data_IF_269403953084
#
_entry.id   IF_269403953084
#
_cell.length_a   1.000
_cell.length_b   1.000
_cell.length_c   1.000
_cell.angle_alpha   90.00
_cell.angle_beta   90.00
_cell.angle_gamma   90.00
#
_symmetry.space_group_name_H-M   'P 1'
#
loop_
_entity.id
_entity.type
_entity.pdbx_description
1 polymer ?
#
# COMPACT_ATOMS: atom_id res chain seq x y z
N UNK A 1 -14.39 -8.43 -7.66
CA UNK A 1 -12.93 -9.33 -7.17
C UNK A 1 -11.89 -7.97 -6.47
N UNK A 2 -11.96 -7.99 -5.42
CA UNK A 2 -10.62 -6.56 -4.88
C UNK A 2 -9.51 -6.42 -5.42
N UNK A 3 -8.66 -7.94 -5.80
CA UNK A 3 -7.25 -7.76 -5.89
C UNK A 3 -6.97 -8.00 -7.38
N UNK A 4 -5.97 -7.35 -7.76
CA UNK A 4 -5.54 -7.57 -9.35
C UNK A 4 -3.85 -8.04 -9.18
N UNK A 5 -3.98 -9.33 -9.85
CA UNK A 5 -2.44 -9.93 -10.64
C UNK A 5 -2.21 -9.12 -11.41
N UNK A 6 -0.88 -8.09 -11.53
CA UNK A 6 -0.13 -7.74 -12.57
C UNK A 6 -1.16 -7.12 -14.12
N UNK A 7 -1.05 -6.34 -14.38
CA UNK A 7 -1.84 -5.50 -15.67
C UNK A 7 -2.93 -4.97 -15.90
N UNK A 8 -3.65 -5.16 -15.30
CA UNK A 8 -5.34 -4.63 -15.36
C UNK A 8 -5.73 -3.01 -15.33
N UNK A 9 -4.96 -2.39 -16.23
CA UNK A 9 -5.42 -1.08 -15.92
C UNK A 9 -6.90 -0.49 -16.38
N UNK A 10 -7.12 -1.61 -17.42
CA UNK A 10 -8.47 -1.06 -17.52
C UNK A 10 -9.84 -0.85 -16.61
N UNK A 11 -9.13 -1.30 -15.45
CA UNK A 11 -9.85 -1.08 -14.05
C UNK A 11 -9.61 0.24 -14.01
N UNK A 12 -8.50 0.80 -13.36
CA UNK A 12 -8.02 2.13 -13.35
C UNK A 12 -8.36 2.89 -14.39
N UNK A 13 -8.30 3.02 -15.67
CA UNK A 13 -8.91 4.01 -16.88
C UNK A 13 -10.55 4.20 -16.53
N UNK A 14 -11.35 2.94 -15.81
CA UNK A 14 -12.46 3.32 -15.88
C UNK A 14 -12.59 3.90 -14.80
N UNK A 15 -11.98 3.67 -13.58
CA UNK A 15 -12.21 4.65 -12.33
C UNK A 15 -12.12 6.13 -12.67
N UNK A 16 -10.95 6.44 -13.48
CA UNK A 16 -10.15 7.69 -14.18
C UNK A 16 -11.66 8.36 -14.29
N UNK A 17 -12.14 7.69 -15.69
CA UNK A 17 -12.98 7.96 -16.56
C UNK A 17 -14.31 8.44 -15.54
N UNK A 18 -14.66 7.60 -14.21
CA UNK A 18 -15.99 8.66 -13.43
C UNK A 18 -15.51 9.44 -12.62
N UNK A 19 -14.48 9.82 -12.91
CA UNK A 19 -13.75 10.99 -12.11
C UNK A 19 -13.84 10.63 -10.71
N UNK A 20 -13.38 9.60 -10.10
CA UNK A 20 -13.16 9.15 -8.75
C UNK A 20 -11.72 9.32 -8.71
N UNK A 21 -11.73 10.20 -7.48
CA UNK A 21 -10.35 10.28 -6.85
C UNK A 21 -9.59 8.88 -6.02
N UNK A 22 -8.50 8.92 -6.61
CA UNK A 22 -7.80 7.76 -6.12
C UNK A 22 -6.55 8.24 -5.09
N UNK A 23 -6.48 7.35 -3.98
CA UNK A 23 -5.43 7.34 -3.25
C UNK A 23 -4.86 6.17 -3.59
N UNK A 24 -3.16 6.17 -3.14
CA UNK A 24 -2.56 5.23 -2.99
C UNK A 24 -1.44 5.12 -2.01
N UNK A 25 -1.24 3.60 -1.67
CA UNK A 25 0.01 3.68 -0.72
C UNK A 25 0.39 2.03 -0.77
N UNK A 26 1.23 1.92 -0.20
CA UNK A 26 2.12 0.62 -0.89
C UNK A 26 2.67 -0.06 0.88
N UNK A 27 2.74 -1.45 0.42
CA UNK A 27 3.66 -2.29 1.80
C UNK A 27 3.95 -3.42 1.69
N UNK A 28 4.33 -4.31 2.59
CA UNK A 28 4.70 -5.60 2.78
C UNK A 28 3.19 -6.31 2.95
N UNK A 29 2.34 -5.53 4.32
CA UNK A 29 1.36 -5.88 4.94
C UNK A 29 1.47 -6.96 5.59
N UNK A 30 2.27 -7.72 6.09
CA UNK A 30 2.80 -9.45 6.16
C UNK A 30 1.85 -9.80 7.72
N UNK A 31 2.05 -8.94 8.63
CA UNK A 31 1.07 -9.43 9.59
C UNK A 31 -0.03 -8.05 9.97
N UNK A 32 -1.19 -8.25 9.53
CA UNK A 32 -1.68 -7.20 9.70
C UNK A 32 -2.26 -6.89 11.15
N UNK A 33 -2.62 -5.70 11.41
CA UNK A 33 -2.86 -5.09 13.14
C UNK A 33 -3.77 -3.74 12.92
N UNK A 34 -4.28 -3.64 13.97
CA UNK A 34 -5.02 -2.76 14.18
C UNK A 34 -4.70 -1.25 13.84
N UNK A 35 -3.24 -0.90 13.86
CA UNK A 35 -2.47 0.13 13.44
C UNK A 35 -2.58 0.47 11.75
N UNK A 36 -2.53 -1.00 11.29
CA UNK A 36 -2.64 -0.75 9.71
C UNK A 36 -4.51 -0.51 9.29
N UNK A 37 -4.97 -1.09 10.19
CA UNK A 37 -6.90 -0.86 9.99
C UNK A 37 -6.93 0.49 9.82
N UNK A 38 -6.38 0.69 10.88
CA UNK A 38 -6.44 2.55 11.17
C UNK A 38 -5.76 3.68 9.82
N UNK A 39 -4.62 3.36 9.64
CA UNK A 39 -4.06 3.85 8.85
C UNK A 39 -4.87 3.56 7.56
N UNK A 40 -4.69 2.71 7.16
CA UNK A 40 -5.96 2.41 5.90
C UNK A 40 -7.00 2.95 6.07
N UNK A 41 -7.91 3.36 7.05
CA UNK A 41 -9.52 4.30 7.03
C UNK A 41 -8.91 5.61 6.72
N UNK A 42 -7.89 6.10 7.57
CA UNK A 42 -7.14 7.83 7.46
C UNK A 42 -6.90 7.43 5.96
N UNK A 43 -6.14 6.78 5.25
CA UNK A 43 -5.83 7.05 3.98
C UNK A 43 -7.01 7.01 3.01
N UNK A 44 -8.21 6.00 2.70
CA UNK A 44 -9.05 5.89 2.62
C UNK A 44 -10.06 7.66 2.49
N UNK A 45 -10.24 8.01 3.50
CA UNK A 45 -10.81 9.23 3.80
C UNK A 45 -10.50 10.02 2.64
N UNK A 46 -9.03 10.43 2.37
CA UNK A 46 -8.79 11.22 1.93
C UNK A 46 -9.21 11.04 0.11
N UNK A 47 -10.10 10.40 -0.43
CA UNK A 47 -10.32 10.03 -1.66
C UNK A 47 -11.49 9.43 -1.61
N UNK A 48 -12.04 9.03 -2.95
CA UNK A 48 -13.00 7.70 -3.48
C UNK A 48 -12.72 6.22 -3.09
N UNK A 49 -11.27 6.18 -4.17
CA UNK A 49 -11.22 4.62 -3.82
C UNK A 49 -9.30 4.51 -3.62
N UNK A 50 -9.87 3.83 -2.52
CA UNK A 50 -8.31 3.32 -1.75
C UNK A 50 -7.86 2.11 -2.69
N UNK A 51 -6.06 2.39 -3.07
CA UNK A 51 -5.51 1.46 -4.18
C UNK A 51 -4.88 0.94 -3.31
N UNK A 52 -4.11 -0.55 -3.20
CA UNK A 52 -3.06 -0.39 -2.22
C UNK A 52 -1.69 -1.39 -2.94
N UNK A 53 -0.90 -0.53 -3.24
CA UNK A 53 0.52 -1.48 -3.59
C UNK A 53 0.71 -2.80 -3.09
N UNK A 54 0.67 -4.11 -3.37
CA UNK A 54 1.14 -4.77 -2.21
C UNK A 54 2.39 -5.59 -2.78
N UNK A 55 3.81 -5.26 -2.03
CA UNK A 55 5.07 -6.38 -2.27
C UNK A 55 4.44 -7.56 -2.44
N UNK A 56 5.31 -8.45 -3.68
CA UNK A 56 5.09 -9.96 -3.83
C UNK A 56 5.68 -10.58 -2.45
N UNK A 57 5.67 -11.62 -2.70
CA UNK A 57 6.47 -12.71 -1.65
C UNK A 57 8.38 -12.44 -1.65
N UNK A 58 8.63 -12.34 -3.43
CA UNK A 58 10.18 -12.02 -3.31
C UNK A 58 10.32 -10.79 -3.30
N UNK A 59 9.66 -9.59 -3.23
CA UNK A 59 10.29 -8.07 -3.23
C UNK A 59 10.27 -8.23 -1.77
N UNK A 60 9.01 -8.75 -0.59
CA UNK A 60 9.31 -9.06 0.76
C UNK A 60 10.59 -9.49 1.30
N UNK A 61 10.81 -10.64 0.78
CA UNK A 61 12.04 -11.14 1.23
C UNK A 61 13.33 -10.64 0.53
N UNK A 62 13.33 -9.77 -0.22
CA UNK A 62 14.96 -8.68 -0.58
C UNK A 62 14.33 -7.62 0.37
N UNK A 63 13.37 -7.36 0.93
CA UNK A 63 13.62 -6.16 1.95
C UNK A 63 13.68 -6.42 3.10
N UNK A 64 13.34 -7.39 3.87
CA UNK A 64 13.33 -8.07 4.84
C UNK A 64 13.71 -9.24 5.48
N UNK A 65 14.48 -9.80 4.79
CA UNK A 65 15.41 -11.29 5.07
C UNK A 65 14.65 -12.67 4.35
N UNK A 66 15.14 -13.80 4.67
CA UNK A 66 14.85 -15.18 4.37
C UNK A 66 13.59 -15.19 4.99
N UNK A 67 13.32 -15.51 5.96
CA UNK A 67 12.19 -15.87 6.78
C UNK A 67 11.06 -15.24 6.53
N UNK A 68 10.74 -14.07 6.11
CA UNK A 68 9.70 -13.29 5.62
C UNK A 68 10.01 -13.26 3.87
N UNK A 69 8.16 -12.65 3.17
CA UNK A 69 7.08 -12.52 4.50
C UNK A 69 6.45 -13.80 5.40
N UNK A 70 5.57 -13.89 6.38
CA UNK A 70 4.91 -14.82 7.29
C UNK A 70 3.92 -15.55 6.11
N UNK A 71 2.66 -14.33 5.92
CA UNK A 71 1.82 -14.78 4.98
C UNK A 71 2.30 -14.51 3.73
N UNK A 72 1.47 -15.77 2.76
CA UNK A 72 1.88 -15.29 1.62
C UNK A 72 1.00 -14.04 0.97
N UNK A 73 1.67 -13.67 -0.27
CA UNK A 73 1.04 -12.59 -1.42
C UNK A 73 -0.37 -13.07 -1.41
N UNK A 74 -0.92 -14.14 -1.33
CA UNK A 74 -2.75 -14.39 -1.51
C UNK A 74 -3.50 -14.23 -0.43
N UNK A 75 -2.30 -14.94 0.92
CA UNK A 75 -2.94 -14.63 2.01
C UNK A 75 -3.49 -13.25 2.35
N UNK A 76 -2.25 -12.47 2.63
CA UNK A 76 -1.98 -10.77 2.37
C UNK A 76 -2.98 -10.05 1.66
N UNK A 77 -3.07 -10.31 0.77
CA UNK A 77 -4.25 -9.61 -0.92
C UNK A 77 -5.54 -9.68 -0.23
N UNK A 78 -5.91 -11.38 -0.13
CA UNK A 78 -7.17 -11.32 0.79
C UNK A 78 -7.56 -10.69 2.37
N UNK A 79 -6.66 -10.69 2.66
CA UNK A 79 -6.68 -9.91 3.99
C UNK A 79 -6.62 -8.44 3.95
N UNK A 80 -6.19 -7.83 3.29
CA UNK A 80 -6.73 -6.41 2.58
C UNK A 80 -7.86 -6.25 1.61
N UNK A 81 -8.06 -7.49 0.76
CA UNK A 81 -9.14 -7.11 0.11
C UNK A 81 -10.11 -6.80 1.08
N UNK A 82 -10.22 -7.71 2.56
CA UNK A 82 -11.43 -7.87 2.91
C UNK A 82 -11.72 -6.84 3.66
N UNK A 83 -11.12 -6.02 3.89
CA UNK A 83 -10.74 -4.48 4.60
C UNK A 83 -11.94 -3.59 3.81
N UNK A 84 -12.68 -3.01 5.04
CA UNK A 84 -13.86 -1.99 4.16
C UNK A 84 -13.13 -0.61 3.41
N UNK A 85 -12.24 -0.45 4.00
CA UNK A 85 -11.38 0.64 3.69
C UNK A 85 -10.89 0.59 2.12
N UNK A 86 -10.76 -0.84 2.04
CA UNK A 86 -9.87 -1.41 0.96
C UNK A 86 -10.85 -1.50 -0.53
N UNK A 87 -9.88 -0.64 -1.81
CA UNK A 87 -11.09 -0.54 -2.87
C UNK A 87 -10.41 -2.03 -3.87
N UNK A 88 -8.86 -1.60 -3.97
CA UNK A 88 -8.35 -2.38 -4.95
C UNK A 88 -6.96 -2.59 -4.45
N UNK A 89 -6.04 -3.99 -4.50
CA UNK A 89 -4.82 -4.21 -3.76
C UNK A 89 -4.28 -4.55 -5.36
N UNK A 90 -3.13 -4.17 -6.03
CA UNK A 90 -2.58 -4.34 -6.83
C UNK A 90 -1.19 -4.82 -6.32
N UNK A 91 -0.55 -6.60 -7.17
CA UNK A 91 1.28 -6.56 -6.89
C UNK A 91 1.95 -5.92 -7.48
N UNK A 92 3.42 -5.34 -6.81
CA UNK A 92 4.34 -4.83 -7.50
C UNK A 92 5.60 -5.99 -7.12
N UNK A 93 6.63 -5.90 -7.44
CA UNK A 93 7.90 -7.34 -7.49
C UNK A 93 9.00 -6.56 -7.08
N UNK A 94 9.18 -4.95 -7.97
CA UNK A 94 10.16 -4.16 -7.94
C UNK A 94 10.49 -4.04 -6.47
N UNK A 95 12.12 -3.26 -6.11
CA UNK A 95 12.01 -2.64 -4.80
C UNK A 95 11.24 -1.75 -4.68
N UNK A 96 10.76 -0.90 -5.26
CA UNK A 96 9.92 0.61 -5.31
C UNK A 96 8.95 0.53 -6.05
N UNK A 97 8.09 0.86 -5.28
CA UNK A 97 6.47 1.20 -6.35
C UNK A 97 6.22 2.29 -7.49
N UNK A 98 7.02 2.60 -8.00
CA UNK A 98 7.85 3.75 -9.02
C UNK A 98 7.02 3.34 -10.04
N UNK A 99 7.42 2.23 -10.64
CA UNK A 99 6.20 1.74 -11.63
C UNK A 99 4.90 2.21 -11.54
N UNK A 100 4.25 0.96 -10.65
CA UNK A 100 2.95 1.42 -10.35
C UNK A 100 2.66 2.52 -10.01
N UNK A 101 3.76 3.49 -9.36
CA UNK A 101 2.79 4.77 -9.26
C UNK A 101 2.94 5.46 -10.86
N UNK A 102 3.71 5.34 -11.77
CA UNK A 102 3.76 5.82 -12.89
C UNK A 102 2.79 5.80 -14.06
N UNK A 103 2.09 4.22 -13.30
CA UNK A 103 0.79 4.08 -14.22
C UNK A 103 -0.05 4.13 -13.95
N UNK A 104 -0.40 4.36 -12.49
CA UNK A 104 -1.73 4.85 -11.69
C UNK A 104 -2.05 5.81 -11.50
N UNK A 105 -0.75 6.85 -11.43
CA UNK A 105 -1.06 8.04 -11.24
C UNK A 105 -1.85 8.93 -10.51
N UNK A 106 -1.90 8.89 -9.03
CA UNK A 106 -2.79 8.62 -7.99
C UNK A 106 -3.45 9.81 -7.85
N UNK A 107 -4.74 11.09 -7.44
CA UNK A 107 -4.48 12.07 -7.18
C UNK A 107 -3.87 12.27 -5.76
N UNK A 108 -3.57 11.10 -4.76
CA UNK A 108 -3.15 11.50 -3.10
C UNK A 108 -2.16 10.10 -2.92
N UNK A 109 -1.05 9.99 -3.00
CA UNK A 109 -0.01 9.61 -2.52
C UNK A 109 0.65 9.47 -1.14
N UNK A 110 -0.11 8.56 -0.38
CA UNK A 110 0.27 8.59 0.73
C UNK A 110 1.30 7.74 1.30
N UNK A 111 1.57 7.60 2.59
CA UNK A 111 2.83 7.20 3.28
C UNK A 111 2.73 7.59 4.84
N UNK A 112 3.03 5.61 5.04
CA UNK A 112 2.97 5.92 6.57
C UNK A 112 4.59 6.38 7.15
N UNK A 113 4.23 7.10 8.47
CA UNK A 113 5.77 7.39 9.44
C UNK A 113 5.98 8.82 9.11
N UNK A 114 6.76 9.87 9.44
CA UNK A 114 7.74 10.67 9.50
C UNK A 114 8.56 10.73 8.20
N UNK A 115 8.37 10.83 7.00
CA UNK A 115 9.65 11.00 6.19
C UNK A 115 9.30 12.52 5.28
N UNK A 116 10.39 12.87 4.69
CA UNK A 116 10.26 14.26 4.15
C UNK A 116 9.68 13.65 3.19
N UNK A 117 8.50 14.39 2.48
CA UNK A 117 7.60 14.17 1.34
C UNK A 117 8.12 14.16 0.13
N UNK A 118 9.17 14.69 0.21
CA UNK A 118 9.61 14.97 -1.20
C UNK A 118 10.32 13.44 -1.51
N UNK A 119 11.07 12.91 -0.62
CA UNK A 119 11.89 11.94 -0.70
C UNK A 119 11.24 10.47 -0.66
N UNK A 120 9.73 10.74 -0.61
CA UNK A 120 8.80 9.77 -0.80
C UNK A 120 8.96 9.01 -2.48
N UNK A 121 9.22 8.20 -2.73
CA UNK A 121 8.96 7.15 -4.25
C UNK A 121 7.79 7.30 -4.77
N UNK A 122 7.81 7.83 -6.14
CA UNK A 122 6.62 8.84 -6.58
C UNK A 122 5.97 10.34 -6.26
N UNK A 123 6.81 10.83 -5.59
CA UNK A 123 6.33 12.57 -5.03
C UNK A 123 6.81 12.47 -6.21
N UNK A 124 7.53 13.25 -7.32
CA UNK A 124 7.51 14.08 -8.23
C UNK A 124 6.06 13.53 -9.56
N UNK A 125 6.30 12.34 -9.63
CA UNK A 125 5.36 11.75 -10.37
C UNK A 125 4.15 12.23 -10.06
N UNK A 126 3.32 12.26 -8.62
CA UNK A 126 2.42 12.64 -8.45
C UNK A 126 2.05 14.35 -8.83
N UNK A 127 3.02 14.97 -8.18
CA UNK A 127 3.00 16.63 -8.35
C UNK A 127 2.78 17.23 -9.58
N UNK A 128 3.49 16.43 -10.34
CA UNK A 128 3.47 16.87 -12.08
C UNK A 128 2.28 16.40 -12.91
N UNK A 129 1.44 15.83 -11.86
CA UNK A 129 0.23 15.50 -12.81
C UNK A 129 -0.67 16.22 -11.42
N UNK A 130 -0.74 16.84 -11.03
CA UNK A 130 -1.57 17.85 -9.83
C UNK A 130 -2.28 17.04 -9.29
N UNK A 131 -1.70 16.05 -8.64
CA UNK A 131 -2.02 15.35 -7.50
C UNK A 131 -1.14 15.92 -6.29
N UNK A 132 -1.00 15.19 -5.25
CA UNK A 132 -0.74 15.19 -3.70
C UNK A 132 0.01 14.54 -2.89
N UNK A 133 1.27 14.61 -2.09
CA UNK A 133 1.67 13.72 -1.43
C UNK A 133 1.73 13.73 -0.01
N UNK A 134 0.71 13.20 0.69
CA UNK A 134 1.00 13.27 2.34
C UNK A 134 1.62 12.00 3.43
N UNK A 135 1.85 12.05 4.36
CA UNK A 135 2.09 11.28 5.44
C UNK A 135 1.12 10.97 6.57
N UNK A 136 0.68 10.02 6.86
CA UNK A 136 0.14 9.46 8.15
C UNK A 136 1.32 8.85 9.52
N UNK A 137 0.87 9.85 10.77
CA UNK A 137 1.73 9.08 11.63
C UNK A 137 1.38 7.38 11.93
N UNK A 138 2.65 6.80 12.18
CA UNK A 138 2.00 5.76 12.76
C UNK A 138 1.40 5.50 14.03
N UNK A 139 0.65 5.06 14.52
CA UNK A 139 -0.03 4.44 15.22
C UNK A 139 1.35 3.71 16.61
N UNK A 140 1.82 4.38 17.63
CA UNK A 140 2.31 3.56 18.51
C UNK A 140 2.18 2.46 19.35
N UNK A 141 3.13 1.62 18.93
CA UNK A 141 2.92 0.31 19.95
C UNK A 141 2.68 -0.81 19.01
N UNK A 142 2.43 -0.60 17.49
CA UNK A 142 2.08 -1.54 16.40
C UNK A 142 3.08 -2.03 15.52
N UNK A 143 3.41 -2.80 15.04
CA UNK A 143 4.38 -3.44 13.97
C UNK A 143 4.46 -4.67 14.13
N UNK A 144 4.41 -4.95 12.79
CA UNK A 144 4.49 -6.79 12.42
C UNK A 144 5.99 -6.96 13.22
N UNK A 145 6.83 -6.48 13.01
CA UNK A 145 7.97 -7.37 13.64
C UNK A 145 8.52 -7.32 14.77
N UNK A 146 7.31 -6.01 16.01
CA UNK A 146 7.16 -6.04 17.43
C UNK A 146 6.06 -7.36 17.66
N UNK A 147 5.30 -7.95 16.60
CA UNK A 147 4.36 -8.91 17.04
C UNK A 147 5.51 -10.13 16.78
N UNK A 148 6.11 -10.66 15.93
CA UNK A 148 7.16 -11.89 15.24
C UNK A 148 7.93 -11.69 16.94
N UNK A 149 8.68 -10.03 17.10
CA UNK A 149 9.76 -10.37 18.28
C UNK A 149 8.85 -11.49 19.59
N UNK A 150 7.69 -10.65 19.91
CA UNK A 150 6.83 -10.81 21.08
C UNK A 150 6.90 -12.18 21.14
N UNK A 151 6.36 -13.10 19.97
CA UNK A 151 6.11 -14.73 20.11
C UNK A 151 7.69 -15.39 20.07
N UNK A 152 8.45 -14.91 19.40
CA UNK A 152 9.50 -15.75 19.53
C UNK A 152 10.27 -15.74 20.75
N UNK A 153 9.98 -14.27 22.09
CA UNK A 153 10.64 -14.44 22.93
C UNK A 153 10.05 -15.38 24.10
N UNK A 154 8.70 -16.11 23.74
CA UNK A 154 7.83 -17.13 24.45
C UNK A 154 9.21 -18.45 24.27
#
# INVERSE_FOLDING_TARGET
>A
MKFLLKNNYSTINKIKSEGKKIVFTNGCFDLLHVGHIKYLSQAKDLGDILIIGLNSDKSVKKLKGNNRPINSFEDRAKLLAALKSVDLVIMFEEQTPENLIKEIIPDVLVKGGDYDIEEIVGYQTVIDNGGRVKTLSFYEGYSSTNYIDKINKR
#
